data_IF_413555057367
#
_entry.id   IF_413555057367
#
_cell.length_a   1.000
_cell.length_b   1.000
_cell.length_c   1.000
_cell.angle_alpha   90.00
_cell.angle_beta   90.00
_cell.angle_gamma   90.00
#
_symmetry.space_group_name_H-M   'P 1'
#
loop_
_entity.id
_entity.type
_entity.pdbx_description
1 polymer ?
#
# COMPACT_ATOMS: atom_id res chain seq x y z
N UNK A 1 -2.59 7.18 26.21
CA UNK A 1 -2.85 5.71 25.11
C UNK A 1 -2.93 5.83 24.46
N UNK A 2 -1.55 4.89 23.49
CA UNK A 2 -1.83 4.83 21.80
C UNK A 2 -3.13 3.99 21.38
N UNK A 3 -3.62 4.34 20.93
CA UNK A 3 -4.80 3.47 20.19
C UNK A 3 -4.62 3.43 18.83
N UNK A 4 -4.21 2.25 18.20
CA UNK A 4 -3.54 1.95 17.09
C UNK A 4 -1.90 1.08 17.43
N UNK A 5 -1.47 0.35 16.17
CA UNK A 5 -0.22 -0.34 16.11
C UNK A 5 0.77 0.85 16.04
N UNK A 6 1.96 0.67 17.00
CA UNK A 6 2.97 2.08 17.34
C UNK A 6 3.91 1.53 15.42
N UNK A 7 3.35 0.97 14.83
CA UNK A 7 4.63 0.99 13.35
C UNK A 7 3.47 2.11 12.56
N UNK A 8 1.92 2.46 12.97
CA UNK A 8 1.47 3.52 11.97
C UNK A 8 1.39 4.77 12.77
N UNK A 9 2.06 4.87 13.22
CA UNK A 9 2.52 6.39 13.70
C UNK A 9 2.31 7.45 12.94
N UNK A 10 1.90 8.72 13.11
CA UNK A 10 1.88 9.57 11.93
C UNK A 10 3.60 9.97 11.59
N UNK A 11 4.34 9.72 12.69
CA UNK A 11 6.00 9.87 12.46
C UNK A 11 6.44 9.05 11.46
N UNK A 12 5.77 7.68 11.87
CA UNK A 12 6.30 7.04 10.69
C UNK A 12 6.05 6.49 9.78
N UNK A 13 4.67 6.90 9.17
CA UNK A 13 3.92 6.77 8.14
C UNK A 13 4.41 8.11 7.60
N UNK A 14 4.95 8.72 8.00
CA UNK A 14 5.59 10.20 6.63
C UNK A 14 7.00 9.39 5.98
N UNK A 15 7.72 8.34 6.93
CA UNK A 15 9.31 7.79 6.05
C UNK A 15 8.58 6.69 5.27
N UNK A 16 7.21 6.26 4.67
CA UNK A 16 7.06 5.34 3.61
C UNK A 16 6.86 6.11 2.54
N UNK A 17 6.83 5.61 1.39
CA UNK A 17 6.37 6.33 -0.21
C UNK A 17 5.08 5.39 -0.06
N UNK A 18 4.48 6.46 -1.16
CA UNK A 18 3.07 6.36 -1.55
C UNK A 18 2.12 4.88 -2.06
N UNK A 19 2.94 4.38 -2.42
CA UNK A 19 2.77 2.82 -3.22
C UNK A 19 2.66 2.07 -1.36
N UNK A 20 3.37 2.23 -0.68
CA UNK A 20 3.21 1.64 0.34
C UNK A 20 2.50 2.00 1.35
N UNK A 21 2.23 3.56 1.52
CA UNK A 21 0.81 3.48 2.06
C UNK A 21 -0.54 2.79 1.56
N UNK A 22 -0.72 2.77 0.36
CA UNK A 22 -1.51 2.12 -0.13
C UNK A 22 -1.93 0.81 0.26
N UNK A 23 -0.66 0.05 -0.15
CA UNK A 23 -0.36 -1.31 0.37
C UNK A 23 -0.94 -1.75 1.63
N UNK A 24 -0.07 -0.96 2.50
CA UNK A 24 -0.83 -0.99 4.32
C UNK A 24 -1.80 -0.71 4.39
N UNK A 25 -2.65 0.17 3.46
CA UNK A 25 -3.99 0.70 3.73
C UNK A 25 -4.99 -0.78 3.58
N UNK A 26 -4.60 -1.58 2.26
CA UNK A 26 -5.36 -2.59 2.02
C UNK A 26 -5.39 -3.97 2.70
N UNK A 27 -4.16 -3.74 3.11
CA UNK A 27 -3.73 -5.04 4.56
C UNK A 27 -4.56 -4.68 5.54
N UNK A 28 -4.98 -3.20 6.35
CA UNK A 28 -5.70 -2.70 7.28
C UNK A 28 -7.00 -3.33 7.00
N UNK A 29 -7.66 -3.15 5.97
CA UNK A 29 -8.92 -3.03 5.61
C UNK A 29 -9.10 -4.50 5.57
N UNK A 30 -8.65 -5.60 5.29
CA UNK A 30 -8.38 -6.93 5.12
C UNK A 30 -8.77 -7.22 6.62
N UNK A 31 -8.14 -6.83 7.25
CA UNK A 31 -7.74 -7.54 8.65
C UNK A 31 -9.29 -6.77 9.39
N UNK A 32 -9.32 -5.55 9.07
CA UNK A 32 -10.62 -5.23 9.76
C UNK A 32 -12.08 -6.02 9.38
N UNK A 33 -11.86 -6.71 8.44
CA UNK A 33 -12.76 -7.48 7.85
C UNK A 33 -12.74 -8.71 8.38
N UNK A 34 -11.90 -9.44 8.53
CA UNK A 34 -11.75 -10.90 9.34
C UNK A 34 -12.04 -10.22 10.71
N UNK A 35 -11.50 -9.52 11.27
CA UNK A 35 -12.07 -9.27 12.94
C UNK A 35 -13.49 -8.39 13.05
N UNK A 36 -14.56 -8.11 12.10
CA UNK A 36 -15.67 -7.80 11.66
C UNK A 36 -16.10 -9.30 11.60
N UNK A 37 -15.77 -10.37 10.67
CA UNK A 37 -16.33 -11.39 10.76
C UNK A 37 -16.41 -12.09 12.18
N UNK A 38 -15.23 -12.60 12.55
CA UNK A 38 -14.81 -13.33 14.07
C UNK A 38 -15.60 -12.36 15.23
N UNK A 39 -16.02 -11.11 15.37
CA UNK A 39 -16.92 -10.25 15.82
C UNK A 39 -18.06 -10.77 15.95
N UNK A 40 -18.69 -11.16 14.52
CA UNK A 40 -20.01 -11.44 14.09
C UNK A 40 -20.05 -13.08 14.70
N UNK A 41 -19.54 -14.06 14.59
CA UNK A 41 -19.28 -15.40 15.58
C UNK A 41 -19.40 -15.30 16.71
N UNK A 42 -18.88 -14.72 17.55
CA UNK A 42 -18.59 -14.12 18.90
C UNK A 42 -17.35 -14.63 19.25
N UNK A 43 -16.01 -15.01 18.43
CA UNK A 43 -14.98 -15.78 18.66
C UNK A 43 -14.02 -15.02 18.42
N UNK A 44 -14.23 -13.38 19.00
CA UNK A 44 -13.20 -12.47 18.88
C UNK A 44 -12.18 -12.66 20.51
N UNK A 45 -11.05 -12.79 20.23
CA UNK A 45 -9.90 -12.61 21.47
C UNK A 45 -9.78 -10.85 21.94
N UNK A 46 -9.96 -10.42 20.73
CA UNK A 46 -9.37 -8.54 21.51
C UNK A 46 -10.33 -7.85 20.52
N UNK A 47 -11.49 -7.45 21.39
CA UNK A 47 -12.55 -6.35 21.21
C UNK A 47 -11.66 -4.81 20.94
N UNK A 48 -10.71 -4.29 21.62
CA UNK A 48 -9.80 -3.38 21.49
C UNK A 48 -9.12 -3.33 19.88
N UNK A 49 -8.74 -4.55 19.47
CA UNK A 49 -8.38 -4.85 18.36
C UNK A 49 -8.64 -3.98 16.78
N UNK A 50 -10.61 -3.77 17.09
CA UNK A 50 -11.21 -3.47 16.18
C UNK A 50 -11.06 -2.09 15.91
N UNK A 51 -11.23 -1.06 17.31
CA UNK A 51 -10.60 0.46 17.34
C UNK A 51 -9.45 0.69 16.99
N UNK A 52 -8.11 -0.12 17.26
CA UNK A 52 -7.34 0.26 16.80
C UNK A 52 -7.19 0.18 15.33
N UNK A 53 -7.08 -0.78 14.36
CA UNK A 53 -7.46 -1.11 13.19
C UNK A 53 -7.81 -0.05 12.85
N UNK A 54 -9.38 0.79 13.06
CA UNK A 54 -10.43 1.81 12.18
C UNK A 54 -9.31 2.42 12.47
N UNK A 55 -8.48 3.24 13.99
CA UNK A 55 -7.74 4.53 13.87
C UNK A 55 -6.50 4.29 12.79
N UNK A 56 -5.90 2.98 12.52
CA UNK A 56 -4.60 3.09 11.89
C UNK A 56 -5.23 3.05 10.19
N UNK A 57 -6.44 2.93 10.10
CA UNK A 57 -6.65 3.30 8.05
C UNK A 57 -7.31 4.77 8.60
N UNK A 58 -8.08 5.30 9.26
CA UNK A 58 -8.19 6.68 9.29
C UNK A 58 -6.77 7.59 9.42
N UNK A 59 -5.56 6.97 10.01
CA UNK A 59 -4.24 7.95 10.12
C UNK A 59 -3.68 7.57 8.62
N UNK A 60 -3.66 6.28 8.17
CA UNK A 60 -3.38 6.22 6.53
C UNK A 60 -3.92 7.18 5.45
N UNK A 61 -5.09 7.31 5.55
CA UNK A 61 -6.17 8.31 4.84
C UNK A 61 -5.90 9.60 4.92
N UNK A 62 -5.88 9.82 5.92
CA UNK A 62 -5.14 11.14 6.75
C UNK A 62 -3.88 11.29 6.01
N UNK A 63 -2.53 10.80 5.90
CA UNK A 63 -1.19 11.39 5.31
C UNK A 63 -1.90 11.19 3.68
N UNK A 64 -2.31 10.13 3.40
CA UNK A 64 -2.64 9.91 2.19
C UNK A 64 -3.58 11.90 1.25
N UNK A 65 -4.24 12.01 2.12
CA UNK A 65 -4.69 13.86 1.82
C UNK A 65 -4.16 14.43 2.08
N UNK A 66 -3.48 14.13 3.50
CA UNK A 66 -2.27 15.41 3.59
C UNK A 66 -1.15 15.85 2.66
N UNK A 67 -0.53 14.91 1.70
CA UNK A 67 0.16 14.83 0.78
C UNK A 67 -0.05 15.32 -0.55
N UNK A 68 -1.81 14.30 -0.54
CA UNK A 68 -2.54 15.14 -2.02
C UNK A 68 -2.48 16.66 -1.95
N UNK A 69 -2.71 17.47 -0.77
CA UNK A 69 -3.03 19.01 -0.04
C UNK A 69 -1.14 19.62 -0.10
N UNK A 70 -0.31 18.90 -0.25
CA UNK A 70 0.86 19.07 0.03
C UNK A 70 1.11 20.26 0.96
N UNK A 71 0.55 19.75 2.17
CA UNK A 71 0.98 20.38 3.49
C UNK A 71 2.09 19.26 4.14
N UNK A 72 2.35 17.93 3.96
CA UNK A 72 3.41 17.09 4.21
C UNK A 72 4.16 16.56 2.88
N UNK A 73 5.70 16.85 3.24
CA UNK A 73 6.80 16.31 2.63
C UNK A 73 6.60 15.49 2.65
N UNK A 74 6.30 15.05 0.92
CA UNK A 74 6.91 12.81 0.69
C UNK A 74 8.14 13.24 0.88
N UNK A 75 8.53 11.76 1.62
CA UNK A 75 10.24 11.40 1.57
C UNK A 75 10.37 11.84 -0.07
N UNK A 76 11.20 12.19 -0.59
CA UNK A 76 11.35 12.03 -1.97
C UNK A 76 12.24 10.49 -1.91
N UNK A 77 11.94 9.77 -3.30
CA UNK A 77 12.97 9.07 -2.99
C UNK A 77 14.72 9.32 -3.45
N UNK A 78 15.21 9.38 -2.55
CA UNK A 78 16.66 9.16 -2.42
C UNK A 78 17.02 7.70 -3.17
N UNK A 79 17.58 8.15 -4.09
CA UNK A 79 18.05 7.30 -5.58
C UNK A 79 17.89 6.63 -6.34
N UNK A 80 17.13 7.25 -7.30
CA UNK A 80 16.74 6.46 -9.09
C UNK A 80 17.84 7.46 -9.68
N UNK A 81 19.08 7.37 -10.19
CA UNK A 81 20.16 8.02 -10.84
C UNK A 81 19.47 8.36 -12.32
N UNK A 82 19.60 9.68 -13.15
CA UNK A 82 19.34 9.89 -14.19
C UNK A 82 20.54 9.31 -15.42
N UNK A 83 19.49 7.96 -16.05
CA UNK A 83 20.21 7.74 -17.26
C UNK A 83 18.81 7.72 -18.35
N UNK A 84 19.01 9.22 -19.40
CA UNK A 84 19.10 9.20 -20.16
C UNK A 84 19.75 9.15 -21.27
N UNK A 85 19.43 8.23 -22.71
CA UNK A 85 19.96 7.89 -24.08
C UNK A 85 21.65 7.90 -23.76
N UNK A 86 22.23 6.74 -24.44
CA UNK A 86 22.93 6.39 -25.81
C UNK A 86 23.10 4.89 -25.75
N UNK A 87 22.19 3.96 -26.52
CA UNK A 87 22.70 3.31 -27.39
C UNK A 87 21.29 2.32 -27.83
N UNK A 88 20.96 3.04 -29.12
CA UNK A 88 21.28 1.86 -30.18
C UNK A 88 21.72 1.30 -30.77
N UNK A 89 21.76 -0.25 -31.49
CA UNK A 89 22.23 -0.84 -32.51
C UNK A 89 23.96 -1.95 -31.81
N UNK A 90 22.69 -2.92 -31.63
CA UNK A 90 23.48 -4.39 -32.53
C UNK A 90 22.88 -5.31 -31.61
N UNK A 91 21.36 -6.09 -32.05
CA UNK A 91 21.40 -7.21 -33.39
C UNK A 91 22.24 -8.23 -32.74
N UNK A 92 21.92 -9.46 -32.48
CA UNK A 92 20.36 -10.11 -32.88
C UNK A 92 20.05 -11.68 -31.84
N UNK A 93 18.77 -12.14 -31.14
CA UNK A 93 18.20 -13.44 -32.32
C UNK A 93 17.20 -13.33 -31.30
N UNK A 94 15.67 -13.20 -31.78
CA UNK A 94 14.74 -14.27 -32.02
C UNK A 94 14.56 -15.52 -31.59
N UNK A 95 13.15 -15.18 -31.12
CA UNK A 95 12.21 -16.31 -30.90
C UNK A 95 11.16 -15.74 -30.44
N UNK A 96 10.00 -15.43 -31.51
CA UNK A 96 8.97 -16.22 -31.66
C UNK A 96 7.49 -16.28 -30.92
N UNK A 97 7.16 -15.64 -30.70
CA UNK A 97 5.70 -15.40 -31.25
C UNK A 97 4.55 -16.73 -31.98
N UNK A 98 4.03 -16.97 -30.63
CA UNK A 98 2.36 -17.05 -31.27
C UNK A 98 1.62 -17.37 -30.45
N UNK A 99 0.15 -17.08 -30.74
CA UNK A 99 -0.79 -17.09 -29.86
C UNK A 99 -1.64 -16.56 -28.88
N UNK A 100 -1.74 -15.04 -28.87
CA UNK A 100 -3.27 -14.81 -28.12
C UNK A 100 -4.62 -15.20 -29.03
N UNK A 101 -5.34 -15.57 -28.02
CA UNK A 101 -7.33 -15.34 -27.88
C UNK A 101 -7.93 -15.93 -29.02
N UNK A 102 -8.76 -16.72 -28.68
CA UNK A 102 -10.51 -16.82 -28.53
C UNK A 102 -10.68 -17.70 -28.11
N UNK A 103 -11.59 -17.32 -27.09
CA UNK A 103 -13.12 -18.01 -26.74
C UNK A 103 -13.80 -18.71 -28.21
N UNK A 104 -14.23 -19.84 -27.16
CA UNK A 104 -15.86 -20.22 -27.48
C UNK A 104 -15.67 -21.98 -27.41
N UNK A 105 -17.36 -22.14 -26.27
CA UNK A 105 -17.60 -23.10 -26.13
C UNK A 105 -17.23 -24.46 -25.21
#
# INVERSE_FOLDING_TARGET
MAVGTKTLAPSELDTFEDQRLVEELRKAKEELFNLRFQSATGQLDSHGRIRAVKRDIARLYTVIRERELGIRATPAPAEAAPKAKKKATKKADAADDAAAKEEAE
#
